data_IF_994280703208
#
_entry.id   IF_994280703208
#
_cell.length_a   1.000
_cell.length_b   1.000
_cell.length_c   1.000
_cell.angle_alpha   90.00
_cell.angle_beta   90.00
_cell.angle_gamma   90.00
#
_symmetry.space_group_name_H-M   'P 1'
#
loop_
_entity.id
_entity.type
_entity.pdbx_description
1 polymer ?
#
# COMPACT_ATOMS: atom_id res chain seq x y z
N UNK A 1 8.28 -20.31 5.50
CA UNK A 1 8.07 -21.02 4.43
C UNK A 1 6.00 -20.84 4.55
N UNK A 2 5.67 -20.81 3.27
CA UNK A 2 4.36 -20.63 2.95
C UNK A 2 3.39 -22.15 2.34
N UNK A 3 2.96 -22.93 3.09
CA UNK A 3 1.92 -24.20 2.62
C UNK A 3 1.16 -23.64 1.76
N UNK A 4 1.27 -24.27 0.47
CA UNK A 4 0.19 -23.80 -1.04
C UNK A 4 -0.55 -25.23 -1.48
N UNK A 5 -1.18 -25.70 -2.48
CA UNK A 5 -1.66 -26.45 -2.90
C UNK A 5 -0.88 -27.35 -4.19
N UNK A 6 -0.13 -26.18 -4.37
CA UNK A 6 1.05 -26.64 -5.06
C UNK A 6 2.36 -26.90 -4.45
N UNK A 7 2.82 -26.88 -3.54
CA UNK A 7 3.75 -27.19 -2.83
C UNK A 7 4.51 -26.27 -1.83
N UNK A 8 5.48 -26.12 -0.97
CA UNK A 8 5.72 -25.38 -0.12
C UNK A 8 6.79 -24.58 -1.01
N UNK A 9 6.91 -22.89 -0.55
CA UNK A 9 7.83 -21.86 -1.33
C UNK A 9 8.33 -21.14 -0.09
N UNK A 10 9.53 -20.66 -0.29
CA UNK A 10 9.79 -19.47 0.66
C UNK A 10 9.64 -18.62 -0.38
N UNK A 11 8.59 -17.56 0.78
CA UNK A 11 8.61 -16.13 0.62
C UNK A 11 9.86 -15.08 0.97
N UNK A 12 10.29 -14.57 0.54
CA UNK A 12 11.11 -13.70 1.17
C UNK A 12 10.90 -12.18 1.59
N UNK A 13 9.86 -11.75 1.32
CA UNK A 13 9.12 -10.51 1.52
C UNK A 13 7.53 -10.51 1.73
N UNK A 14 7.28 -9.53 2.66
CA UNK A 14 6.35 -10.42 3.93
C UNK A 14 5.82 -8.40 3.86
N UNK A 15 4.76 -8.02 3.57
CA UNK A 15 4.30 -6.98 3.72
C UNK A 15 2.68 -7.33 4.68
N UNK A 16 3.16 -6.31 5.77
CA UNK A 16 1.42 -6.88 6.46
C UNK A 16 0.91 -4.76 6.62
N UNK A 17 0.09 -4.68 6.20
CA UNK A 17 -1.08 -3.52 6.09
C UNK A 17 -2.09 -3.70 7.07
N UNK A 18 -2.25 -2.99 8.36
CA UNK A 18 -2.46 -2.95 9.18
C UNK A 18 -3.71 -1.37 9.28
N UNK A 19 -5.11 -1.07 8.96
CA UNK A 19 -5.38 -0.52 9.25
C UNK A 19 -6.69 -0.20 10.27
N UNK A 20 -6.63 0.42 11.31
CA UNK A 20 -7.18 0.20 12.59
C UNK A 20 -8.34 1.00 12.74
N UNK A 21 -9.49 0.43 13.14
CA UNK A 21 -10.88 1.40 13.06
C UNK A 21 -10.90 3.36 13.51
N UNK A 22 -9.88 3.61 14.55
CA UNK A 22 -9.35 4.53 15.55
C UNK A 22 -8.75 5.79 13.99
N UNK A 23 -8.40 4.85 12.93
CA UNK A 23 -7.31 6.31 12.16
C UNK A 23 -8.25 6.76 11.22
N UNK A 24 -9.52 6.25 11.24
CA UNK A 24 -10.57 7.15 10.43
C UNK A 24 -12.07 7.55 11.98
N UNK A 25 -11.31 7.66 13.05
CA UNK A 25 -11.83 8.08 14.22
C UNK A 25 -13.27 6.96 14.41
N UNK A 26 -13.34 5.55 13.96
CA UNK A 26 -14.51 5.00 14.21
C UNK A 26 -13.94 4.24 15.66
N UNK A 27 -14.93 4.00 16.51
CA UNK A 27 -14.79 3.42 17.68
C UNK A 27 -15.32 1.97 17.45
N UNK A 28 -14.73 1.21 16.77
CA UNK A 28 -15.20 -0.53 17.25
C UNK A 28 -14.32 -1.47 16.89
N UNK A 29 -14.68 -2.91 17.74
CA UNK A 29 -13.86 -3.82 17.93
C UNK A 29 -12.78 -4.06 16.85
N UNK A 30 -11.49 -4.51 17.72
CA UNK A 30 -10.20 -4.59 16.48
C UNK A 30 -10.64 -5.86 16.06
N UNK A 31 -10.81 -6.36 15.01
CA UNK A 31 -11.05 -7.64 14.22
C UNK A 31 -9.68 -7.82 13.37
N UNK A 32 -9.63 -9.20 13.09
CA UNK A 32 -8.75 -10.01 12.21
C UNK A 32 -9.08 -8.98 10.37
N UNK A 33 -7.83 -8.85 10.21
CA UNK A 33 -7.82 -8.05 8.93
C UNK A 33 -9.37 -8.31 7.44
N UNK A 34 -9.96 -7.38 7.18
CA UNK A 34 -10.92 -6.50 6.22
C UNK A 34 -10.18 -6.94 4.86
N UNK A 35 -11.68 -7.31 3.94
CA UNK A 35 -11.37 -6.48 2.37
C UNK A 35 -10.30 -6.15 1.82
N UNK A 36 -10.14 -4.59 2.61
CA UNK A 36 -9.42 -3.38 2.58
C UNK A 36 -7.97 -3.58 2.36
N UNK A 37 -7.82 -4.38 4.21
CA UNK A 37 -6.07 -4.34 4.65
C UNK A 37 -5.46 -5.27 3.59
N UNK A 38 -6.40 -6.56 3.39
CA UNK A 38 -6.10 -7.87 2.52
C UNK A 38 -5.86 -7.03 0.79
N UNK A 39 -6.43 -6.13 0.30
CA UNK A 39 -6.50 -5.43 -0.94
C UNK A 39 -5.53 -4.45 -0.61
N UNK A 40 -5.73 -3.14 -0.17
CA UNK A 40 -4.38 -2.44 -0.16
C UNK A 40 -3.02 -2.63 0.21
N UNK A 41 -2.64 -4.00 1.41
CA UNK A 41 -1.80 -4.23 1.64
C UNK A 41 -1.43 -4.98 0.02
N UNK A 42 -1.99 -6.00 -0.74
CA UNK A 42 -1.12 -6.88 -1.41
C UNK A 42 -0.97 -5.53 -2.87
N UNK A 43 -1.82 -4.33 -2.89
CA UNK A 43 -1.58 -3.52 -4.28
C UNK A 43 -0.19 -2.71 -3.18
N UNK A 44 0.20 -2.42 -2.75
CA UNK A 44 1.24 -1.89 -1.76
C UNK A 44 2.35 -2.91 -2.31
N UNK A 45 2.49 -4.51 -1.79
CA UNK A 45 3.52 -5.35 -1.95
C UNK A 45 3.29 -5.48 -3.01
N UNK A 46 2.86 -5.56 -4.34
CA UNK A 46 3.06 -5.58 -5.85
C UNK A 46 4.36 -4.72 -6.10
N UNK A 47 4.05 -2.93 -5.91
CA UNK A 47 4.16 -2.01 -6.34
C UNK A 47 6.01 -1.75 -5.47
N UNK A 48 6.03 -2.64 -4.37
CA UNK A 48 7.47 -2.53 -3.62
C UNK A 48 8.44 -3.99 -4.28
N UNK A 49 7.77 -5.63 -4.65
CA UNK A 49 8.42 -6.51 -5.36
C UNK A 49 9.28 -5.91 -6.27
N UNK A 50 8.97 -5.28 -7.34
CA UNK A 50 9.71 -4.75 -8.67
C UNK A 50 10.88 -4.06 -8.25
N UNK A 51 11.01 -3.77 -6.99
CA UNK A 51 12.60 -3.00 -6.56
C UNK A 51 13.06 -3.76 -5.68
N UNK A 52 12.53 -4.63 -5.22
CA UNK A 52 13.62 -5.46 -4.29
C UNK A 52 14.99 -6.28 -5.33
N UNK A 53 15.84 -6.20 -4.19
CA UNK A 53 16.86 -7.10 -4.47
C UNK A 53 17.03 -8.69 -4.89
N UNK A 54 17.70 -8.78 -5.76
CA UNK A 54 17.80 -10.21 -5.78
C UNK A 54 18.03 -11.07 -4.78
N UNK A 55 17.08 -12.26 -4.38
CA UNK A 55 17.73 -12.97 -3.42
C UNK A 55 19.16 -13.54 -3.21
N UNK A 56 19.47 -13.27 -4.11
CA UNK A 56 20.77 -14.20 -4.58
C UNK A 56 21.76 -13.31 -3.66
N UNK A 57 21.50 -12.03 -4.27
CA UNK A 57 22.48 -10.67 -3.80
C UNK A 57 21.88 -10.21 -2.24
N UNK A 58 21.05 -10.47 -2.14
CA UNK A 58 20.62 -10.13 -0.43
C UNK A 58 19.65 -11.11 0.32
N UNK A 59 20.09 -12.02 0.63
CA UNK A 59 19.66 -13.51 1.51
C UNK A 59 19.00 -13.44 2.88
N UNK A 60 18.32 -12.19 2.80
CA UNK A 60 17.84 -11.72 3.68
C UNK A 60 16.05 -11.77 3.67
N UNK A 61 15.14 -12.14 4.94
CA UNK A 61 13.98 -12.02 4.08
C UNK A 61 13.68 -10.41 5.09
N UNK A 62 12.66 -9.94 4.45
CA UNK A 62 12.29 -8.63 4.32
C UNK A 62 10.89 -8.41 4.73
N UNK A 63 10.66 -8.14 6.29
CA UNK A 63 8.81 -7.80 6.65
C UNK A 63 8.83 -6.30 6.53
N UNK A 64 8.13 -6.43 6.01
CA UNK A 64 7.66 -4.46 6.40
C UNK A 64 6.28 -4.51 6.83
N UNK A 65 5.94 -3.19 7.75
CA UNK A 65 4.96 -3.12 8.83
C UNK A 65 4.03 -1.87 8.49
N UNK A 66 2.83 -1.66 7.98
CA UNK A 66 2.85 -0.37 7.77
C UNK A 66 1.43 -0.26 8.97
N UNK A 67 1.51 0.28 9.72
CA UNK A 67 0.68 1.08 11.07
C UNK A 67 -0.15 2.49 10.44
N UNK A 68 -1.36 2.57 9.85
CA UNK A 68 -1.98 3.57 9.58
C UNK A 68 -2.74 4.14 10.93
N UNK A 69 -2.08 5.11 11.30
CA UNK A 69 -2.78 6.05 12.48
C UNK A 69 -3.67 6.97 12.26
N UNK A 70 -3.42 7.41 11.22
CA UNK A 70 -4.47 8.27 11.19
C UNK A 70 -4.84 8.07 9.47
N UNK A 71 -5.70 8.52 8.67
CA UNK A 71 -6.28 8.77 7.01
C UNK A 71 -7.18 9.28 6.70
N UNK A 72 -6.77 10.31 6.27
CA UNK A 72 -7.78 11.11 5.20
C UNK A 72 -7.57 11.15 3.82
N UNK A 73 -7.30 10.32 3.17
CA UNK A 73 -6.45 10.12 1.67
C UNK A 73 -6.32 8.90 1.37
N UNK A 74 -5.40 8.63 0.37
CA UNK A 74 -4.83 7.35 0.33
C UNK A 74 -3.77 6.45 0.98
N UNK A 75 -4.19 6.30 1.75
CA UNK A 75 -3.56 5.20 2.76
C UNK A 75 -2.46 4.16 2.50
N UNK A 76 -2.84 3.58 1.12
CA UNK A 76 -2.35 2.85 0.43
C UNK A 76 -1.14 3.32 -0.11
N UNK A 77 -1.16 4.12 -0.89
CA UNK A 77 -0.07 5.19 -1.35
C UNK A 77 0.63 5.88 -0.20
N UNK A 78 0.28 5.71 0.69
CA UNK A 78 1.17 6.40 2.10
C UNK A 78 1.86 5.20 2.55
N UNK A 79 1.60 4.33 2.61
CA UNK A 79 2.22 2.96 2.70
C UNK A 79 3.58 2.92 1.62
N UNK A 80 2.68 2.83 0.34
CA UNK A 80 3.88 2.71 -0.91
C UNK A 80 5.13 3.60 -0.57
N UNK A 81 4.94 4.95 -0.33
CA UNK A 81 5.54 6.06 -0.07
C UNK A 81 6.33 5.55 1.03
N UNK A 82 5.63 5.69 2.39
CA UNK A 82 6.45 4.68 3.41
C UNK A 82 7.27 3.83 3.58
N UNK A 83 7.25 2.77 2.69
CA UNK A 83 7.83 1.71 2.63
C UNK A 83 9.20 1.46 2.21
N UNK A 84 8.94 2.41 0.71
CA UNK A 84 10.01 2.76 0.00
C UNK A 84 11.50 3.55 0.68
N UNK A 85 11.02 5.09 1.57
CA UNK A 85 11.80 5.41 2.54
C UNK A 85 12.24 4.46 3.44
N UNK A 86 11.47 3.53 4.13
CA UNK A 86 11.75 2.60 5.42
C UNK A 86 12.81 1.71 5.02
N UNK A 87 12.70 0.93 3.68
CA UNK A 87 13.65 0.42 3.34
C UNK A 87 14.55 1.27 2.85
N UNK A 88 14.90 2.04 2.35
CA UNK A 88 16.02 2.57 1.84
C UNK A 88 17.17 3.22 3.35
N UNK A 89 15.90 3.51 4.28
CA UNK A 89 16.92 3.89 5.75
C UNK A 89 17.38 2.34 6.24
N UNK A 90 16.38 1.01 6.42
CA UNK A 90 17.49 0.46 6.62
C UNK A 90 18.67 0.03 5.67
N UNK A 91 19.11 0.64 4.82
CA UNK A 91 20.34 0.06 4.15
C UNK A 91 19.96 -1.43 3.34
N UNK A 92 18.43 -1.58 2.66
CA UNK A 92 18.68 -2.50 1.87
C UNK A 92 18.20 -2.05 0.34
N UNK A 93 19.41 -2.92 -0.33
CA UNK A 93 20.09 -2.14 -1.67
C UNK A 93 18.33 -2.43 -3.15
N UNK A 94 17.60 -1.76 -2.58
CA UNK A 94 16.21 -1.68 -3.38
C UNK A 94 16.94 -0.91 -5.21
N UNK A 95 16.61 -1.10 -5.99
CA UNK A 95 16.92 -0.80 -7.37
C UNK A 95 16.70 0.80 -7.60
N UNK A 96 15.05 0.98 -7.38
CA UNK A 96 14.78 2.46 -7.33
C UNK A 96 13.79 2.61 -6.35
N UNK A 97 13.90 4.36 -5.72
CA UNK A 97 12.65 4.32 -5.00
C UNK A 97 11.46 4.41 -6.08
N UNK A 98 10.74 4.11 -5.04
CA UNK A 98 8.93 3.85 -5.25
C UNK A 98 8.13 4.82 -5.22
N UNK A 99 7.16 5.80 -5.35
CA UNK A 99 6.16 6.35 -4.59
C UNK A 99 5.07 6.10 -5.62
N UNK A 100 3.64 6.58 -4.99
CA UNK A 100 2.74 6.40 -5.38
C UNK A 100 1.50 7.67 -5.16
N UNK A 101 0.52 7.77 -5.64
CA UNK A 101 -0.40 9.08 -5.58
C UNK A 101 -1.75 8.51 -5.64
N UNK A 102 -3.02 8.89 -5.42
CA UNK A 102 -4.07 8.61 -5.77
C UNK A 102 -4.76 10.40 -6.82
N UNK A 103 -4.88 9.62 -7.79
CA UNK A 103 -5.69 10.71 -8.63
C UNK A 103 -7.26 10.53 -8.60
N UNK A 104 -7.72 11.56 -8.82
CA UNK A 104 -9.12 11.63 -9.73
C UNK A 104 -9.71 12.04 -10.52
N UNK A 105 -10.62 11.83 -11.09
CA UNK A 105 -11.65 12.79 -11.95
C UNK A 105 -13.03 12.75 -11.84
N UNK A 106 -13.23 13.83 -12.09
CA UNK A 106 -14.84 14.63 -11.75
C UNK A 106 -14.67 14.77 -13.44
N UNK A 107 -16.19 14.76 -13.62
CA UNK A 107 -16.54 14.96 -14.94
C UNK A 107 -18.10 15.77 -15.32
N UNK A 108 -18.48 16.60 -15.99
CA UNK A 108 -19.81 17.62 -16.29
C UNK A 108 -19.87 17.68 -17.35
N UNK A 109 -20.97 17.05 -18.05
CA UNK A 109 -21.10 17.07 -19.30
C UNK A 109 -19.64 16.66 -19.64
N UNK A 110 -19.08 17.50 -20.90
CA UNK A 110 -18.20 16.96 -22.20
C UNK A 110 -16.33 18.02 -21.22
N UNK A 111 -16.99 18.37 -20.35
CA UNK A 111 -16.03 19.24 -19.32
C UNK A 111 -15.23 17.71 -18.16
N UNK A 112 -14.29 17.73 -17.90
CA UNK A 112 -13.46 17.08 -16.89
C UNK A 112 -12.30 17.96 -16.30
N UNK A 113 -12.32 17.22 -14.78
CA UNK A 113 -10.99 17.73 -14.34
C UNK A 113 -10.46 17.00 -13.55
N UNK A 114 -9.11 16.85 -14.08
CA UNK A 114 -8.03 15.70 -12.96
C UNK A 114 -7.60 16.10 -11.30
N UNK A 115 -7.88 15.83 -10.48
CA UNK A 115 -7.21 15.91 -9.42
C UNK A 115 -5.91 14.68 -8.92
N UNK A 116 -5.32 15.35 -8.56
CA UNK A 116 -3.35 15.00 -7.84
C UNK A 116 -3.87 14.64 -6.36
N UNK A 117 -3.55 13.51 -5.62
CA UNK A 117 -3.37 13.60 -4.29
C UNK A 117 -4.64 13.59 -3.35
N UNK A 118 -5.70 13.01 -4.20
CA UNK A 118 -7.34 13.33 -3.86
C UNK A 118 -7.37 13.14 -2.06
N UNK A 119 -8.13 13.89 -1.71
CA UNK A 119 -8.41 13.68 -0.41
C UNK A 119 -9.79 12.03 0.20
N UNK A 120 -10.34 11.95 0.97
CA UNK A 120 -11.18 10.87 1.44
C UNK A 120 -12.54 11.23 0.42
N UNK A 121 -13.04 12.51 0.94
CA UNK A 121 -14.55 13.46 0.39
C UNK A 121 -14.27 13.38 -1.08
N UNK A 122 -13.02 13.95 -1.87
CA UNK A 122 -12.93 13.63 -3.40
C UNK A 122 -12.55 12.80 -3.79
N UNK A 123 -12.22 11.03 -3.28
CA UNK A 123 -12.36 10.28 -3.37
C UNK A 123 -13.51 9.54 -3.53
N UNK A 124 -14.65 9.79 -2.61
CA UNK A 124 -16.14 9.57 -2.59
C UNK A 124 -16.97 9.99 -3.72
N UNK A 125 -16.82 11.32 -3.85
CA UNK A 125 -17.30 12.39 -4.95
C UNK A 125 -17.61 12.18 -6.23
N UNK A 126 -15.97 11.97 -6.66
CA UNK A 126 -15.27 11.67 -8.10
C UNK A 126 -16.08 10.57 -8.51
N UNK A 127 -15.65 11.14 -10.21
CA UNK A 127 -16.54 9.73 -11.04
C UNK A 127 -15.78 8.75 -11.39
N UNK A 128 -13.93 8.86 -11.26
CA UNK A 128 -12.88 7.88 -11.00
C UNK A 128 -11.86 8.24 -10.20
N UNK A 129 -11.34 6.88 -9.38
CA UNK A 129 -10.13 6.75 -8.46
C UNK A 129 -9.28 6.32 -8.76
N UNK A 130 -7.82 6.57 -9.27
CA UNK A 130 -6.85 5.36 -9.72
C UNK A 130 -5.77 5.79 -9.21
N UNK A 131 -4.92 4.54 -8.80
CA UNK A 131 -4.14 4.41 -8.04
C UNK A 131 -2.54 3.84 -8.35
#
# INVERSE_FOLDING_TARGET
MIDALEGEFKDQFMLHYNFPPYSVGEASFLAGPKRREIGHGKLARRALEAVLPDPEDFPYTIRVVSEITESNGSSSMATVCGSSLALMDAGIPITKSVAGVAMGLVKEGDEFAVMTDILGDEDHLGDMDFK
#
